data_IF_278051804919
#
_entry.id   IF_278051804919
#
_cell.length_a   1.000
_cell.length_b   1.000
_cell.length_c   1.000
_cell.angle_alpha   90.00
_cell.angle_beta   90.00
_cell.angle_gamma   90.00
#
_symmetry.space_group_name_H-M   'P 1'
#
loop_
_entity.id
_entity.type
_entity.pdbx_description
1 polymer ?
#
# COMPACT_ATOMS: atom_id res chain seq x y z
N UNK A 1 -13.63 4.25 13.77
CA UNK A 1 -12.27 4.86 14.52
C UNK A 1 -11.80 5.74 13.40
N UNK A 2 -11.22 6.40 13.40
CA UNK A 2 -10.64 7.18 12.31
C UNK A 2 -9.04 7.18 12.56
N UNK A 3 -8.49 7.00 11.10
CA UNK A 3 -7.38 6.75 10.48
C UNK A 3 -7.02 8.01 10.03
N UNK A 4 -5.50 8.08 10.07
CA UNK A 4 -4.35 8.72 9.04
C UNK A 4 -4.02 7.90 8.28
N UNK A 5 -3.69 8.12 6.55
CA UNK A 5 -3.32 7.56 5.90
C UNK A 5 -2.14 7.99 5.62
N UNK A 6 -0.85 7.53 5.29
CA UNK A 6 0.52 8.30 4.54
C UNK A 6 0.92 7.33 3.58
N UNK A 7 1.27 7.86 2.75
CA UNK A 7 1.54 7.60 1.06
C UNK A 7 0.54 6.63 0.27
N UNK A 8 -0.90 7.46 0.54
CA UNK A 8 -1.82 6.97 0.09
C UNK A 8 -2.04 6.58 -1.24
N UNK A 9 -1.18 6.67 -2.35
CA UNK A 9 -1.84 6.59 -3.66
C UNK A 9 -2.91 6.69 -4.10
N UNK A 10 -3.71 5.94 -5.13
CA UNK A 10 -5.08 5.82 -4.77
C UNK A 10 -5.94 5.62 -4.14
N UNK A 11 -5.41 5.36 -2.79
CA UNK A 11 -6.15 5.13 -1.74
C UNK A 11 -6.67 3.14 -1.53
N UNK A 12 -5.68 2.74 -2.32
CA UNK A 12 -6.17 0.96 -2.16
C UNK A 12 -6.56 0.60 -1.11
N UNK A 13 -5.24 0.93 -0.21
CA UNK A 13 -5.33 0.69 1.46
C UNK A 13 -6.26 0.89 2.13
N UNK A 14 -6.88 2.66 1.79
CA UNK A 14 -7.89 2.74 2.19
C UNK A 14 -9.01 2.37 2.11
N UNK A 15 -9.68 2.29 0.84
CA UNK A 15 -10.71 1.31 0.91
C UNK A 15 -10.55 0.01 1.15
N UNK A 16 -9.81 -0.81 1.67
CA UNK A 16 -10.14 -1.86 2.38
C UNK A 16 -10.34 -1.57 3.93
N UNK A 17 -9.84 -0.52 3.96
CA UNK A 17 -9.68 0.01 5.82
C UNK A 17 -11.05 0.59 5.62
N UNK A 18 -11.93 1.35 4.78
CA UNK A 18 -12.96 1.68 4.89
C UNK A 18 -14.25 0.61 4.43
N UNK A 19 -13.83 -0.16 3.71
CA UNK A 19 -14.91 -1.35 3.53
C UNK A 19 -15.03 -1.89 4.92
N UNK A 20 -13.97 -2.25 5.96
CA UNK A 20 -13.80 -2.48 7.16
C UNK A 20 -14.65 -1.81 8.59
N UNK A 21 -14.96 -0.92 7.99
CA UNK A 21 -16.16 0.30 9.07
C UNK A 21 -15.18 1.28 9.78
N UNK A 22 -13.42 1.67 9.23
CA UNK A 22 -13.08 2.48 9.68
C UNK A 22 -12.86 3.67 8.63
N UNK A 23 -12.69 4.52 9.30
CA UNK A 23 -12.74 6.47 8.82
C UNK A 23 -11.52 6.92 8.33
N UNK A 24 -11.30 7.14 7.05
CA UNK A 24 -9.77 8.06 6.91
C UNK A 24 -9.85 9.41 6.92
N UNK A 25 -9.74 10.23 7.75
CA UNK A 25 -10.30 11.44 7.89
C UNK A 25 -8.90 12.52 7.46
N UNK A 26 -7.26 11.75 7.10
CA UNK A 26 -6.44 12.64 6.85
C UNK A 26 -5.56 11.22 5.95
N UNK A 27 -5.26 11.81 4.98
CA UNK A 27 -4.59 11.25 3.97
C UNK A 27 -3.16 12.60 3.42
N UNK A 28 -1.97 11.50 3.38
CA UNK A 28 -0.83 12.47 2.86
C UNK A 28 -0.08 11.30 1.09
N UNK A 29 -0.20 12.25 0.61
CA UNK A 29 0.42 11.72 -0.77
C UNK A 29 1.04 12.97 -1.72
N UNK A 30 2.04 12.36 -2.13
CA UNK A 30 3.19 14.17 -2.55
C UNK A 30 3.13 13.63 -4.65
N UNK A 31 2.44 12.10 -4.90
CA UNK A 31 2.16 12.01 -6.30
C UNK A 31 0.83 12.65 -6.70
N UNK A 32 0.97 13.97 -7.16
CA UNK A 32 -0.32 14.66 -8.03
C UNK A 32 -1.10 13.72 -8.70
N UNK A 33 -0.66 12.97 -9.62
CA UNK A 33 -1.46 11.73 -10.81
C UNK A 33 -2.47 10.82 -10.33
N UNK A 34 -2.39 10.33 -8.33
CA UNK A 34 -3.60 9.89 -8.05
C UNK A 34 -4.55 10.59 -7.50
N UNK A 35 -4.15 12.12 -7.23
CA UNK A 35 -5.37 12.97 -6.61
C UNK A 35 -6.68 12.99 -6.80
N UNK A 36 -7.22 13.11 -8.73
CA UNK A 36 -8.47 12.66 -8.59
C UNK A 36 -8.86 11.50 -8.40
N UNK A 37 -8.54 10.38 -8.72
CA UNK A 37 -8.89 8.96 -8.43
C UNK A 37 -9.18 8.70 -6.41
N UNK A 38 -8.16 9.59 -6.06
CA UNK A 38 -8.19 9.28 -4.61
C UNK A 38 -9.71 10.13 -3.88
N UNK A 39 -9.24 11.43 -4.52
CA UNK A 39 -10.77 12.46 -3.80
C UNK A 39 -12.04 12.01 -4.41
N UNK A 40 -12.07 10.88 -5.73
CA UNK A 40 -13.25 10.61 -6.19
C UNK A 40 -13.52 9.76 -5.15
N UNK A 41 -12.81 8.84 -4.65
CA UNK A 41 -13.26 7.76 -3.90
C UNK A 41 -13.42 8.10 -2.21
N UNK A 42 -12.92 9.02 -2.15
CA UNK A 42 -12.56 9.60 -0.82
C UNK A 42 -13.04 11.27 -0.41
N UNK A 43 -13.80 11.64 -0.26
CA UNK A 43 -14.08 13.23 -0.87
C UNK A 43 -14.39 13.70 0.36
N UNK A 44 -14.77 13.10 1.96
CA UNK A 44 -14.65 13.24 3.09
C UNK A 44 -13.29 13.33 3.48
N UNK A 45 -12.47 12.85 2.92
CA UNK A 45 -10.67 12.69 3.52
C UNK A 45 -9.71 14.22 3.00
N UNK A 46 -9.19 14.73 4.28
CA UNK A 46 -8.41 16.01 4.13
C UNK A 46 -6.89 15.58 3.76
N UNK A 47 -6.77 15.87 2.02
CA UNK A 47 -5.52 15.16 1.31
C UNK A 47 -5.09 16.70 1.73
N UNK A 48 -3.71 16.06 2.25
CA UNK A 48 -2.39 17.05 2.24
C UNK A 48 -1.21 16.32 1.14
N UNK A 49 -0.88 17.43 0.31
CA UNK A 49 -0.33 17.03 -0.88
C UNK A 49 1.34 17.49 -0.95
N UNK A 50 1.78 18.02 0.17
CA UNK A 50 3.15 18.00 0.75
C UNK A 50 3.99 17.28 0.50
N UNK A 51 5.39 17.12 -0.23
CA UNK A 51 6.02 15.71 0.72
C UNK A 51 5.92 15.76 2.46
N UNK A 52 5.89 14.51 2.68
CA UNK A 52 5.61 14.00 4.00
C UNK A 52 6.97 14.46 4.64
N UNK A 53 8.05 15.03 4.54
CA UNK A 53 9.19 15.28 5.51
C UNK A 53 8.83 17.21 5.92
N UNK A 54 8.00 17.92 4.54
CA UNK A 54 7.66 19.00 4.93
C UNK A 54 6.56 19.66 5.69
N UNK A 55 5.91 18.17 6.19
CA UNK A 55 5.41 18.56 7.06
C UNK A 55 5.51 18.34 8.51
N UNK A 56 5.37 19.73 9.22
CA UNK A 56 5.81 19.47 10.63
C UNK A 56 4.58 18.90 11.28
N UNK A 57 5.34 18.24 12.49
CA UNK A 57 4.55 17.46 13.55
C UNK A 57 3.26 18.26 14.23
N UNK A 58 3.48 19.07 14.37
CA UNK A 58 2.12 20.24 15.37
C UNK A 58 0.87 20.34 14.20
N UNK A 59 1.37 19.76 12.57
CA UNK A 59 0.12 20.40 11.73
C UNK A 59 0.08 18.80 11.12
N UNK A 60 0.15 17.71 12.04
CA UNK A 60 -0.49 16.57 12.18
C UNK A 60 -1.67 16.01 13.05
N UNK A 61 -2.94 15.69 12.48
CA UNK A 61 -3.80 15.46 13.45
C UNK A 61 -4.04 14.55 14.48
N UNK A 62 -4.05 14.81 15.69
CA UNK A 62 -4.04 14.05 16.97
C UNK A 62 -5.26 13.03 17.34
N UNK A 63 -6.41 13.45 17.06
CA UNK A 63 -7.30 13.03 17.11
C UNK A 63 -7.63 11.47 16.56
N UNK A 64 -6.33 10.57 16.45
CA UNK A 64 -6.59 9.23 15.34
C UNK A 64 -6.11 8.03 16.14
N UNK A 65 -7.05 7.15 16.08
CA UNK A 65 -7.02 5.68 16.36
C UNK A 65 -5.97 4.89 15.80
N UNK A 66 -6.21 5.05 14.62
CA UNK A 66 -4.87 4.14 14.09
C UNK A 66 -3.97 4.95 12.84
N UNK A 67 -3.02 4.69 12.30
CA UNK A 67 -1.96 5.01 11.15
C UNK A 67 -1.65 3.88 10.45
N UNK A 68 -2.52 4.21 9.06
CA UNK A 68 -1.94 3.21 8.09
C UNK A 68 -1.21 3.56 6.87
N UNK A 69 -0.81 2.76 6.07
CA UNK A 69 0.72 3.16 4.98
C UNK A 69 1.12 2.29 4.37
N UNK A 70 1.91 2.85 3.44
CA UNK A 70 2.62 2.14 2.44
C UNK A 70 3.97 2.88 1.57
N UNK A 71 4.85 2.83 2.95
CA UNK A 71 6.08 3.77 3.22
C UNK A 71 6.90 3.32 2.38
N UNK A 72 7.58 4.11 1.00
CA UNK A 72 8.08 3.79 -0.50
C UNK A 72 9.92 2.57 0.00
N UNK A 73 9.41 1.84 -0.98
CA UNK A 73 10.45 0.59 -0.90
C UNK A 73 11.31 0.77 -2.02
N UNK A 74 11.63 1.66 -2.92
CA UNK A 74 12.23 1.87 -4.28
C UNK A 74 13.73 1.19 -3.89
N UNK A 75 14.58 1.57 -2.47
CA UNK A 75 15.59 0.85 -2.17
C UNK A 75 15.43 -0.37 -1.25
N UNK A 76 14.43 -0.88 -1.50
CA UNK A 76 14.57 -2.09 -0.39
C UNK A 76 13.90 -3.53 -1.87
N UNK A 77 13.24 -2.91 -2.95
CA UNK A 77 13.48 -3.92 -4.32
C UNK A 77 14.52 -4.44 -4.95
N UNK A 78 14.24 -5.69 -5.51
CA UNK A 78 15.20 -6.48 -6.16
C UNK A 78 15.42 -5.98 -7.63
N UNK A 79 14.50 -4.58 -8.37
CA UNK A 79 14.63 -3.90 -9.41
C UNK A 79 15.42 -2.66 -9.05
N UNK A 80 15.61 -2.35 -7.73
CA UNK A 80 16.40 -1.18 -7.40
C UNK A 80 17.83 -1.39 -7.00
N UNK A 81 18.19 -0.26 -6.49
CA UNK A 81 20.31 -0.47 -6.58
C UNK A 81 20.23 -0.83 -5.22
N UNK A 82 19.20 -1.69 -4.18
CA UNK A 82 19.21 -2.15 -3.16
C UNK A 82 20.10 -1.26 -2.02
N UNK A 83 20.24 0.10 -2.05
CA UNK A 83 20.66 0.51 -0.67
C UNK A 83 20.01 0.82 0.67
N UNK A 84 18.86 0.33 0.36
CA UNK A 84 18.21 0.30 2.30
C UNK A 84 18.09 1.55 2.48
N UNK A 85 18.10 1.37 3.86
CA UNK A 85 18.03 2.92 4.81
C UNK A 85 18.94 4.12 4.31
N UNK A 86 20.06 3.55 3.41
CA UNK A 86 21.06 4.82 2.83
C UNK A 86 20.57 5.54 1.86
N UNK A 87 19.17 4.91 1.17
CA UNK A 87 18.70 5.79 -0.08
C UNK A 87 17.80 6.76 0.94
N UNK A 88 17.56 8.12 0.18
CA UNK A 88 17.07 9.01 0.47
C UNK A 88 15.04 8.62 0.70
N UNK A 89 14.81 7.71 -0.09
CA UNK A 89 13.66 6.79 -0.25
C UNK A 89 13.62 6.16 1.32
N UNK A 90 14.79 5.08 1.70
CA UNK A 90 14.70 4.49 2.69
C UNK A 90 14.20 5.18 3.68
N UNK A 91 14.88 6.30 3.79
CA UNK A 91 14.54 7.31 4.68
C UNK A 91 13.01 7.53 5.56
N UNK A 92 12.21 7.41 4.27
CA UNK A 92 10.61 7.88 4.62
C UNK A 92 10.09 7.09 5.24
N UNK A 93 10.77 5.87 5.09
CA UNK A 93 10.10 4.94 6.71
C UNK A 93 10.07 5.36 8.05
N UNK A 94 11.63 5.97 8.05
CA UNK A 94 11.98 6.85 9.33
C UNK A 94 10.37 8.42 9.55
N UNK A 95 10.13 9.04 8.50
CA UNK A 95 9.25 9.65 8.49
C UNK A 95 7.73 9.20 9.02
N UNK A 96 7.54 7.87 8.67
CA UNK A 96 6.09 6.96 9.09
C UNK A 96 6.70 7.13 10.56
N UNK A 97 7.50 6.83 10.99
CA UNK A 97 7.58 6.47 12.55
C UNK A 97 7.99 7.68 13.36
N UNK A 98 8.31 8.93 12.45
CA UNK A 98 7.93 10.20 13.28
C UNK A 98 6.31 10.47 13.40
N UNK A 99 5.43 10.02 12.22
CA UNK A 99 3.89 10.30 12.38
C UNK A 99 3.79 9.71 13.40
N UNK A 100 4.08 7.82 13.98
CA UNK A 100 3.35 7.03 14.75
C UNK A 100 4.11 7.72 16.13
N UNK A 101 4.89 8.55 16.52
CA UNK A 101 5.55 8.95 17.54
C UNK A 101 5.05 10.18 18.11
N UNK A 102 4.43 10.94 16.87
CA UNK A 102 3.76 11.92 17.36
C UNK A 102 2.26 12.03 17.33
N UNK A 103 1.47 11.15 16.45
CA UNK A 103 -0.08 10.71 16.73
C UNK A 103 -0.45 9.81 17.86
N UNK A 104 0.84 8.86 18.26
CA UNK A 104 0.76 8.30 19.22
C UNK A 104 -1.10 6.86 19.18
N UNK A 105 -1.34 6.21 18.21
CA UNK A 105 -2.36 5.75 17.61
C UNK A 105 -2.64 4.32 18.55
N UNK A 106 -3.57 3.89 18.48
CA UNK A 106 -3.87 2.64 19.67
C UNK A 106 -2.88 1.33 18.25
N UNK A 107 -3.00 1.61 17.44
CA UNK A 107 -2.30 1.03 16.02
C UNK A 107 -2.07 1.38 14.96
N UNK A 108 -1.39 0.90 14.32
CA UNK A 108 -0.95 1.38 13.13
C UNK A 108 -0.47 -0.10 12.30
N UNK A 109 -0.55 -0.06 10.87
CA UNK A 109 -0.28 -0.82 9.43
C UNK A 109 0.42 -0.18 8.73
N UNK A 110 1.63 -1.07 8.17
CA UNK A 110 2.56 -0.26 7.31
C UNK A 110 2.86 -1.83 6.52
N UNK A 111 2.97 -1.54 5.25
CA UNK A 111 2.76 -2.53 4.11
C UNK A 111 4.02 -2.01 3.37
N UNK A 112 4.37 -3.20 3.09
CA UNK A 112 5.85 -3.57 2.02
C UNK A 112 6.14 -4.52 1.19
N UNK A 113 7.27 -4.48 0.31
CA UNK A 113 6.82 -5.33 -0.58
C UNK A 113 8.14 -6.59 -0.34
N UNK A 114 7.90 -7.90 -0.65
CA UNK A 114 8.75 -9.18 -0.06
C UNK A 114 10.25 -8.52 0.00
N UNK A 115 10.69 -7.99 -1.12
CA UNK A 115 12.06 -7.30 -0.68
C UNK A 115 12.80 -7.10 0.12
N UNK A 116 11.88 -6.37 1.04
CA UNK A 116 12.43 -6.07 2.73
C UNK A 116 13.10 -7.04 3.37
N UNK A 117 12.36 -8.57 3.47
CA UNK A 117 12.86 -9.08 4.42
C UNK A 117 14.47 -10.10 3.69
N UNK A 118 14.89 -9.92 2.36
CA UNK A 118 15.90 -9.90 1.72
C UNK A 118 17.25 -9.96 2.95
N UNK A 119 18.28 -10.79 3.04
CA UNK A 119 18.89 -11.27 4.15
C UNK A 119 19.55 -9.86 4.20
N UNK A 120 20.34 -8.94 3.12
CA UNK A 120 20.88 -8.05 3.28
C UNK A 120 19.96 -6.89 3.88
N UNK A 121 18.83 -6.74 4.05
CA UNK A 121 18.10 -5.93 5.02
C UNK A 121 17.46 -5.94 6.34
N UNK A 122 18.40 -7.29 7.04
CA UNK A 122 17.95 -7.97 8.02
C UNK A 122 18.07 -6.91 9.27
N UNK A 123 19.27 -6.21 8.83
CA UNK A 123 19.55 -5.09 10.62
C UNK A 123 18.46 -4.02 10.62
N UNK A 124 18.22 -3.29 9.23
CA UNK A 124 17.64 -2.20 9.20
C UNK A 124 16.44 -2.55 9.66
N UNK A 125 15.43 -3.82 9.49
CA UNK A 125 14.52 -4.48 9.11
C UNK A 125 14.19 -4.12 11.22
N UNK A 126 15.02 -5.20 11.93
CA UNK A 126 14.95 -4.96 13.30
C UNK A 126 15.30 -3.58 13.51
N UNK A 127 16.10 -2.89 13.24
CA UNK A 127 16.40 -1.30 13.74
C UNK A 127 14.47 -1.07 13.97
N UNK A 128 13.96 -1.01 12.13
CA UNK A 128 12.58 -0.26 12.24
C UNK A 128 11.83 -0.99 13.09
N UNK A 129 12.08 -1.86 13.51
CA UNK A 129 11.27 -2.82 14.67
C UNK A 129 11.00 -2.17 16.18
N UNK A 130 12.43 -2.29 15.91
CA UNK A 130 12.90 -1.74 17.81
C UNK A 130 12.77 -0.83 17.84
N UNK A 131 12.53 0.22 16.64
CA UNK A 131 11.84 1.60 17.04
C UNK A 131 10.71 2.17 17.65
N UNK A 132 9.67 0.99 17.07
CA UNK A 132 8.53 0.71 17.20
C UNK A 132 8.17 0.34 18.78
N UNK A 133 9.33 -0.69 19.01
CA UNK A 133 9.17 -1.11 20.13
C UNK A 133 9.61 -0.37 21.95
N UNK A 134 10.07 0.41 21.08
CA UNK A 134 11.10 1.90 21.63
C UNK A 134 9.52 2.82 22.28
N UNK A 135 8.53 2.59 21.05
CA UNK A 135 7.81 3.48 20.81
C UNK A 135 6.47 3.05 21.95
N UNK A 136 6.51 2.29 22.33
CA UNK A 136 5.94 1.20 23.40
C UNK A 136 4.75 0.20 22.09
N UNK A 137 5.21 -0.07 21.30
CA UNK A 137 4.24 -0.88 20.67
C UNK A 137 4.52 -2.36 20.65
N UNK A 138 3.70 -3.36 20.20
CA UNK A 138 4.07 -4.73 20.09
C UNK A 138 3.45 -4.69 18.75
N UNK A 139 4.95 -5.45 18.21
CA UNK A 139 4.59 -5.42 16.50
C UNK A 139 4.81 -6.81 15.67
N UNK A 140 4.36 -7.06 15.19
CA UNK A 140 3.99 -8.43 14.01
C UNK A 140 4.55 -7.88 12.58
N UNK A 141 5.29 -9.12 12.90
CA UNK A 141 5.97 -8.84 11.34
C UNK A 141 5.49 -10.39 9.93
N UNK A 142 4.55 -10.15 8.72
CA UNK A 142 4.20 -11.26 8.33
C UNK A 142 4.51 -11.26 6.73
N UNK A 143 4.61 -11.87 6.37
CA UNK A 143 4.30 -11.64 5.09
C UNK A 143 2.99 -12.76 3.99
N UNK A 144 2.50 -11.86 3.40
CA UNK A 144 1.30 -12.63 3.23
C UNK A 144 1.11 -12.60 1.44
N UNK A 145 0.31 -13.52 0.85
CA UNK A 145 -0.16 -13.47 -0.74
C UNK A 145 -1.44 -12.61 -0.37
N UNK A 146 -1.49 -11.71 -1.17
CA UNK A 146 -2.76 -11.42 -1.70
C UNK A 146 -3.98 -12.59 -2.06
N UNK A 147 -3.48 -13.57 -2.74
CA UNK A 147 -4.14 -14.76 -3.22
C UNK A 147 -4.44 -15.49 -2.25
N UNK A 148 -4.00 -15.49 -1.12
CA UNK A 148 -4.45 -15.90 0.22
C UNK A 148 -5.53 -15.18 0.87
N UNK A 149 -5.86 -14.34 0.71
CA UNK A 149 -7.14 -13.57 0.79
C UNK A 149 -8.30 -13.36 -0.34
N UNK A 150 -8.37 -13.89 -1.10
CA UNK A 150 -9.22 -13.82 -2.04
C UNK A 150 -9.47 -12.78 -3.21
N UNK A 151 -7.83 -12.38 -3.14
CA UNK A 151 -7.65 -11.77 -4.40
C UNK A 151 -7.01 -12.47 -5.26
N UNK A 152 -7.30 -12.37 -6.86
CA UNK A 152 -6.81 -13.23 -7.80
C UNK A 152 -5.72 -12.87 -8.49
N UNK A 153 -4.84 -12.42 -7.61
CA UNK A 153 -3.46 -12.10 -8.05
C UNK A 153 -2.36 -12.56 -7.06
N UNK A 154 -1.40 -13.02 -7.64
CA UNK A 154 0.20 -13.87 -6.66
C UNK A 154 0.71 -12.55 -6.14
N UNK A 155 0.64 -12.00 -4.73
CA UNK A 155 1.05 -10.73 -4.45
C UNK A 155 1.72 -10.89 -3.12
N UNK A 156 2.71 -11.08 -3.39
CA UNK A 156 3.64 -11.29 -1.98
C UNK A 156 3.73 -9.59 -1.05
N UNK A 157 3.51 -9.26 -0.19
CA UNK A 157 3.44 -8.48 0.62
C UNK A 157 3.64 -8.84 2.11
N UNK A 158 4.54 -7.68 3.03
CA UNK A 158 4.96 -7.78 4.02
C UNK A 158 3.86 -6.57 4.62
N UNK A 159 3.26 -7.16 5.60
CA UNK A 159 2.60 -6.30 6.13
C UNK A 159 3.35 -6.30 8.08
N UNK A 160 3.59 -5.05 8.72
CA UNK A 160 3.92 -4.69 10.02
C UNK A 160 2.47 -4.56 10.86
N UNK A 161 2.49 -4.85 11.66
CA UNK A 161 1.11 -4.37 12.42
C UNK A 161 1.58 -4.00 13.88
N UNK A 162 1.92 -2.91 14.02
CA UNK A 162 1.61 -2.19 15.09
C UNK A 162 0.55 -1.97 16.32
N UNK A 163 0.49 -2.57 17.57
CA UNK A 163 -0.43 -1.95 18.36
C UNK A 163 0.20 -1.92 20.07
N UNK A 164 -0.48 -0.96 20.67
CA UNK A 164 -0.27 -0.76 22.04
C UNK A 164 -0.94 -2.03 23.10
N UNK A 165 -0.08 -2.80 23.92
CA UNK A 165 -0.41 -3.62 24.90
C UNK A 165 -1.79 -3.70 25.44
N UNK A 166 -2.03 -2.45 25.34
CA UNK A 166 -3.42 -2.47 26.34
C UNK A 166 -4.60 -2.45 25.59
N UNK A 167 -4.41 -2.40 24.19
CA UNK A 167 -5.34 -2.73 23.11
C UNK A 167 -5.78 -4.13 22.79
N UNK A 168 -3.84 -4.45 23.05
CA UNK A 168 -4.62 -6.33 22.10
C UNK A 168 -3.28 -6.70 23.21
N UNK A 169 -3.77 -7.81 23.96
CA UNK A 169 -2.88 -8.55 24.74
C UNK A 169 -2.13 -9.56 24.57
N UNK A 170 -2.51 -10.34 22.77
CA UNK A 170 -2.08 -11.27 22.02
C UNK A 170 -1.56 -10.71 20.52
N UNK A 171 -0.63 -11.63 20.23
CA UNK A 171 0.43 -11.59 19.27
C UNK A 171 -0.76 -11.44 18.24
N UNK A 172 -1.23 -10.27 16.82
CA UNK A 172 -1.66 -10.38 15.62
C UNK A 172 -1.23 -11.36 15.07
N UNK A 173 -1.90 -12.30 14.20
CA UNK A 173 -1.86 -12.58 13.14
C UNK A 173 -2.92 -12.83 11.92
N UNK A 174 -2.34 -12.50 10.64
CA UNK A 174 -3.26 -12.45 9.83
C UNK A 174 -3.76 -13.86 9.10
N UNK A 175 -4.57 -14.54 9.54
CA UNK A 175 -4.67 -15.86 8.98
C UNK A 175 -5.33 -15.99 7.61
N UNK A 176 -4.65 -17.04 6.76
CA UNK A 176 -5.18 -17.00 5.42
C UNK A 176 -6.91 -17.53 5.38
N UNK A 177 -7.56 -17.18 4.47
CA UNK A 177 -9.05 -17.76 4.35
C UNK A 177 -8.81 -19.14 3.94
N UNK A 178 -9.94 -20.06 4.24
CA UNK A 178 -9.44 -21.99 3.86
C UNK A 178 -10.23 -21.97 2.59
N UNK A 179 -10.43 -20.90 1.60
CA UNK A 179 -11.37 -21.26 0.65
C UNK A 179 -9.94 -21.23 -0.96
N UNK A 180 -11.26 -21.54 -1.80
CA UNK A 180 -9.97 -22.18 -3.04
C UNK A 180 -9.45 -20.82 -3.44
N UNK A 181 -8.17 -20.53 -4.08
CA UNK A 181 -7.82 -19.85 -4.64
C UNK A 181 -8.21 -18.95 -5.92
N UNK A 182 -8.89 -17.87 -5.89
CA UNK A 182 -9.37 -17.32 -6.91
C UNK A 182 -8.45 -17.32 -8.13
N UNK A 183 -8.10 -17.61 -9.38
CA UNK A 183 -7.69 -16.74 -10.24
C UNK A 183 -8.84 -15.59 -11.23
N UNK A 184 -8.29 -14.75 -11.83
CA UNK A 184 -8.30 -13.78 -12.55
C UNK A 184 -9.71 -14.01 -13.40
N UNK A 185 -9.94 -15.54 -14.58
CA UNK A 185 -10.96 -15.60 -14.74
C UNK A 185 -12.61 -15.61 -13.67
N UNK A 186 -12.30 -15.88 -12.55
CA UNK A 186 -13.14 -16.25 -11.54
C UNK A 186 -13.98 -14.99 -11.56
N UNK A 187 -13.53 -13.32 -11.55
CA UNK A 187 -13.87 -12.55 -11.05
C UNK A 187 -13.93 -11.66 -12.45
N UNK A 188 -13.52 -11.48 -13.24
CA UNK A 188 -13.35 -10.84 -14.47
C UNK A 188 -14.46 -11.83 -16.01
N UNK A 189 -14.40 -13.06 -15.88
CA UNK A 189 -15.16 -14.16 -16.82
C UNK A 189 -16.34 -13.20 -17.30
N UNK A 190 -17.19 -12.63 -16.45
CA UNK A 190 -18.34 -12.00 -17.28
C UNK A 190 -18.41 -10.63 -17.92
N UNK A 191 -17.25 -10.01 -17.88
CA UNK A 191 -16.74 -8.86 -18.74
C UNK A 191 -16.40 -9.05 -20.15
N UNK A 192 -16.38 -10.68 -20.54
CA UNK A 192 -15.92 -11.09 -22.03
C UNK A 192 -16.41 -10.54 -22.83
N UNK A 193 -18.00 -10.95 -22.74
CA UNK A 193 -19.01 -10.35 -24.12
C UNK A 193 -18.51 -8.63 -24.13
N UNK A 194 -18.38 -7.61 -23.09
CA UNK A 194 -18.14 -6.14 -23.12
C UNK A 194 -16.72 -5.84 -23.33
N UNK A 195 -15.78 -6.40 -23.03
CA UNK A 195 -14.71 -6.23 -22.96
C UNK A 195 -14.24 -5.72 -24.72
N UNK A 196 -13.66 -4.12 -24.49
CA UNK A 196 -13.67 -3.58 -25.93
C UNK A 196 -11.55 -3.74 -26.42
N UNK A 197 -11.67 -4.52 -27.37
CA UNK A 197 -9.66 -4.53 -27.73
C UNK A 197 -9.43 -3.31 -27.75
N UNK A 198 -8.24 -2.70 -26.85
CA UNK A 198 -7.59 -1.74 -27.59
C UNK A 198 -6.76 -2.07 -28.87
N UNK A 199 -7.21 -1.30 -29.87
CA UNK A 199 -6.52 -1.63 -31.64
C UNK A 199 -5.68 -0.63 -31.92
N UNK A 200 -5.46 0.22 -31.47
CA UNK A 200 -4.26 1.97 -31.49
C UNK A 200 -3.91 2.05 -30.17
N UNK A 201 -2.69 2.70 -30.37
CA UNK A 201 -1.97 2.85 -29.12
C UNK A 201 -2.67 4.58 -28.71
N UNK A 202 -2.00 4.27 -27.68
CA UNK A 202 -2.71 5.65 -27.07
C UNK A 202 -4.30 6.54 -27.28
N UNK A 203 -5.07 5.28 -27.73
CA UNK A 203 -6.61 5.44 -27.81
C UNK A 203 -7.25 4.49 -27.50
N UNK A 204 -8.41 5.09 -26.38
CA UNK A 204 -10.03 3.76 -26.21
C UNK A 204 -10.53 3.24 -26.86
N UNK A 205 -10.26 3.16 -28.29
CA UNK A 205 -11.68 2.81 -29.30
C UNK A 205 -13.15 3.89 -29.53
N UNK A 206 -12.41 5.34 -29.56
CA UNK A 206 -13.49 6.35 -29.11
C UNK A 206 -13.70 6.50 -28.05
N UNK A 207 -13.71 5.64 -27.26
CA UNK A 207 -14.50 5.87 -25.67
C UNK A 207 -13.42 6.23 -24.71
N UNK A 208 -12.79 7.71 -24.70
CA UNK A 208 -11.79 8.56 -24.07
C UNK A 208 -12.90 9.25 -23.25
N UNK A 209 -14.10 9.33 -23.20
CA UNK A 209 -15.56 10.03 -22.17
C UNK A 209 -15.41 9.25 -21.63
N UNK A 210 -15.65 7.40 -21.43
CA UNK A 210 -15.65 6.45 -20.76
C UNK A 210 -14.52 6.78 -19.81
N UNK A 211 -13.59 5.94 -19.97
CA UNK A 211 -12.02 5.80 -19.40
C UNK A 211 -11.22 7.41 -19.47
N UNK A 212 -11.01 8.47 -19.40
CA UNK A 212 -10.61 9.21 -19.09
C UNK A 212 -9.12 9.22 -18.51
N UNK A 213 -7.92 9.14 -19.55
CA UNK A 213 -6.64 8.85 -19.05
C UNK A 213 -6.41 7.71 -19.03
N UNK A 214 -7.18 7.33 -19.96
CA UNK A 214 -6.54 5.76 -20.69
C UNK A 214 -5.86 6.08 -21.20
N UNK A 215 -4.06 5.31 -21.47
CA UNK A 215 -2.89 4.80 -21.87
C UNK A 215 -2.82 3.84 -22.45
N UNK A 216 -2.69 3.12 -23.57
CA UNK A 216 -2.31 1.66 -24.29
C UNK A 216 -0.72 1.99 -23.40
N UNK A 217 -0.46 1.00 -23.03
CA UNK A 217 0.38 0.47 -22.12
C UNK A 217 1.10 -0.46 -23.77
N UNK A 218 1.79 0.34 -24.59
CA UNK A 218 2.67 -0.60 -25.43
C UNK A 218 4.47 -0.66 -25.32
N UNK A 219 4.84 -1.69 -25.86
CA UNK A 219 6.52 -1.37 -25.59
C UNK A 219 6.94 -2.78 -25.13
N UNK A 220 8.29 -3.16 -24.77
CA UNK A 220 8.61 -4.32 -24.14
C UNK A 220 8.06 -5.00 -23.01
N UNK A 221 7.33 -4.34 -22.34
CA UNK A 221 6.94 -4.55 -21.09
C UNK A 221 5.45 -5.75 -20.91
N UNK A 222 4.83 -5.11 -21.80
CA UNK A 222 3.56 -6.16 -22.71
C UNK A 222 4.04 -7.26 -23.28
N UNK A 223 5.08 -6.93 -23.90
CA UNK A 223 5.68 -8.39 -24.73
C UNK A 223 6.45 -9.10 -24.11
N UNK A 224 7.01 -8.60 -22.93
CA UNK A 224 7.75 -10.05 -21.91
C UNK A 224 6.83 -10.26 -20.81
N UNK A 225 5.83 -9.54 -20.46
CA UNK A 225 4.54 -9.89 -19.49
C UNK A 225 3.87 -11.09 -20.21
N UNK A 226 3.20 -10.95 -21.53
CA UNK A 226 2.40 -11.72 -21.93
C UNK A 226 3.04 -13.20 -22.48
N UNK A 227 4.77 -13.10 -23.08
CA UNK A 227 5.78 -14.40 -23.10
C UNK A 227 5.84 -15.18 -22.01
N UNK A 228 5.69 -14.90 -20.60
CA UNK A 228 5.96 -15.42 -19.47
C UNK A 228 5.18 -16.11 -19.43
N UNK A 229 3.48 -15.34 -19.37
CA UNK A 229 2.29 -16.27 -18.60
C UNK A 229 2.02 -17.44 -20.36
N UNK A 230 2.80 -17.40 -21.07
CA UNK A 230 1.95 -18.47 -22.40
C UNK A 230 2.80 -19.93 -21.79
N UNK A 231 3.53 -20.58 -21.05
CA UNK A 231 4.06 -21.61 -20.06
C UNK A 231 3.48 -21.72 -18.74
N UNK A 232 2.20 -21.59 -18.28
CA UNK A 232 0.94 -22.05 -16.96
C UNK A 232 0.08 -22.48 -17.61
#
# INVERSE_FOLDING_TARGET
>A
MKLLSLFAGCGGLDLGFKKAGFDIVWANEYDKTVYPTHNLNFPDTIMDTRSIRDIPSDEIPLDIDGVIGGPPCQSWSEAGKGLGINDKRGQLFYEYIRIIKTVKPKFFVAENVSGILHSKHRNAVNSIIQEFRNLGYNVSLQLVNANDFEVPEDRLRVIFVGYKKDVIDKKFFMNPLKQRKLVLKDCIWDLRNSAIPALEKNKTNGNSLIIPNHEYMTGTFSTIYMSRNRVR
#
